data_IF_621879373033
#
_entry.id   IF_621879373033
#
_cell.length_a   1.000
_cell.length_b   1.000
_cell.length_c   1.000
_cell.angle_alpha   90.00
_cell.angle_beta   90.00
_cell.angle_gamma   90.00
#
_symmetry.space_group_name_H-M   'P 1'
#
loop_
_entity.id
_entity.type
_entity.pdbx_description
1 polymer ?
#
# COMPACT_ATOMS: atom_id res chain seq x y z
N UNK A 1 -1.98 -6.64 -1.62
CA UNK A 1 -1.46 -6.15 -2.32
C UNK A 1 0.06 -6.74 -2.31
N UNK A 2 1.09 -7.06 -1.61
CA UNK A 2 2.11 -6.86 -1.51
C UNK A 2 2.23 -8.28 -2.15
N UNK A 3 1.42 -9.78 -1.49
CA UNK A 3 1.80 -10.98 -2.24
C UNK A 3 1.17 -10.91 -3.50
N UNK A 4 0.76 -10.06 -4.26
CA UNK A 4 0.91 -10.11 -6.20
C UNK A 4 1.47 -9.42 -6.18
N UNK A 5 2.13 -8.23 -5.88
CA UNK A 5 3.05 -7.94 -6.74
C UNK A 5 4.62 -8.78 -6.56
N UNK A 6 4.32 -9.33 -5.19
CA UNK A 6 5.51 -10.56 -5.47
C UNK A 6 5.28 -11.69 -6.34
N UNK A 7 4.39 -12.09 -6.86
CA UNK A 7 3.64 -12.99 -7.71
C UNK A 7 4.04 -12.79 -8.82
N UNK A 8 3.76 -11.03 -9.51
CA UNK A 8 4.41 -11.05 -10.83
C UNK A 8 5.62 -10.68 -10.64
N UNK A 9 6.29 -10.44 -9.91
CA UNK A 9 8.15 -10.62 -9.57
C UNK A 9 8.73 -12.15 -10.04
N UNK A 10 8.17 -12.57 -9.60
CA UNK A 10 8.36 -14.15 -9.92
C UNK A 10 8.05 -14.32 -10.57
N UNK A 11 6.73 -14.26 -11.76
CA UNK A 11 6.51 -14.58 -12.75
C UNK A 11 7.47 -13.66 -13.95
N UNK A 12 7.97 -12.74 -13.97
CA UNK A 12 8.68 -11.51 -14.51
C UNK A 12 10.21 -12.36 -14.64
N UNK A 13 10.34 -12.66 -13.33
CA UNK A 13 12.05 -13.31 -13.09
C UNK A 13 12.45 -14.82 -14.38
N UNK A 14 10.84 -15.40 -14.11
CA UNK A 14 10.68 -16.92 -14.77
C UNK A 14 10.62 -16.55 -16.39
N UNK A 15 10.33 -15.19 -17.02
CA UNK A 15 10.30 -15.46 -18.49
C UNK A 15 11.33 -14.49 -18.94
N UNK A 16 11.76 -15.09 -20.04
CA UNK A 16 13.02 -14.22 -21.32
C UNK A 16 12.33 -13.07 -21.41
N UNK A 17 13.21 -11.93 -21.12
CA UNK A 17 12.49 -10.87 -21.60
C UNK A 17 13.60 -9.90 -21.55
N UNK A 18 13.74 -9.26 -22.16
CA UNK A 18 15.18 -7.96 -22.35
C UNK A 18 15.31 -7.16 -21.48
N UNK A 19 13.97 -6.53 -21.03
CA UNK A 19 13.44 -5.84 -19.78
C UNK A 19 13.54 -6.88 -18.50
N UNK A 20 13.52 -7.63 -18.47
CA UNK A 20 13.08 -8.66 -17.22
C UNK A 20 13.98 -8.10 -15.62
N UNK A 21 15.21 -6.85 -16.43
CA UNK A 21 16.07 -6.71 -14.78
C UNK A 21 15.14 -5.07 -14.45
N UNK A 22 14.90 -4.31 -15.44
CA UNK A 22 14.58 -3.18 -14.92
C UNK A 22 12.99 -3.56 -14.57
N UNK A 23 12.28 -4.77 -15.19
CA UNK A 23 10.54 -4.46 -14.46
C UNK A 23 10.99 -5.06 -13.63
N UNK A 24 11.63 -5.69 -13.04
CA UNK A 24 11.61 -6.44 -11.46
C UNK A 24 12.16 -5.66 -10.96
N UNK A 25 13.04 -4.76 -10.94
CA UNK A 25 13.83 -3.33 -9.80
C UNK A 25 12.36 -2.55 -9.86
N UNK A 26 11.78 -2.05 -11.03
CA UNK A 26 10.59 -1.63 -10.37
C UNK A 26 9.23 -2.05 -9.86
N UNK A 27 9.30 -3.17 -9.88
CA UNK A 27 8.17 -3.95 -9.28
C UNK A 27 8.74 -3.81 -7.37
N UNK A 28 9.97 -4.18 -7.21
CA UNK A 28 10.98 -4.08 -6.37
C UNK A 28 10.40 -2.51 -5.36
N UNK A 29 10.48 -1.62 -5.97
CA UNK A 29 10.47 0.19 -5.69
C UNK A 29 8.91 0.17 -5.22
N UNK A 30 7.81 -0.55 -6.42
CA UNK A 30 6.22 0.04 -5.51
C UNK A 30 6.23 -1.14 -4.69
N UNK A 31 7.22 -2.54 -4.32
CA UNK A 31 6.96 -3.37 -2.95
C UNK A 31 7.59 -2.54 -1.54
N UNK A 32 8.53 -1.62 -1.85
CA UNK A 32 9.40 -1.15 -1.07
C UNK A 32 8.46 0.14 -0.57
N UNK A 33 7.58 1.32 -1.39
CA UNK A 33 6.37 2.00 -1.52
C UNK A 33 5.30 1.50 -0.74
N UNK A 34 4.55 0.36 -0.81
CA UNK A 34 3.69 -0.10 -0.21
C UNK A 34 4.03 -0.96 1.24
N UNK A 35 5.04 -1.00 1.01
CA UNK A 35 5.84 -1.59 2.61
C UNK A 35 6.54 -0.55 3.89
N UNK A 36 6.59 0.60 3.43
CA UNK A 36 6.95 1.41 3.85
C UNK A 36 5.28 2.51 4.57
N UNK A 37 3.91 2.97 3.31
CA UNK A 37 2.97 3.08 3.93
C UNK A 37 2.08 2.18 4.45
N UNK A 38 2.07 0.60 4.30
CA UNK A 38 1.78 0.12 5.65
C UNK A 38 2.15 0.23 6.72
N UNK A 39 3.59 -0.04 6.99
CA UNK A 39 4.74 0.93 8.33
C UNK A 39 4.43 1.99 8.78
N UNK A 40 3.53 2.98 8.27
CA UNK A 40 3.69 4.43 8.87
C UNK A 40 1.80 3.93 9.38
N UNK A 41 1.13 2.94 8.31
CA UNK A 41 -0.31 3.01 9.00
C UNK A 41 -0.55 2.35 10.24
N UNK A 42 0.04 1.42 10.03
CA UNK A 42 0.29 0.28 11.53
C UNK A 42 0.90 1.16 12.64
N UNK A 43 1.92 1.93 12.49
CA UNK A 43 2.46 2.62 13.65
C UNK A 43 1.53 4.03 13.98
N UNK A 44 0.83 4.72 12.81
CA UNK A 44 -0.85 5.54 13.13
C UNK A 44 -1.67 4.61 13.87
N UNK A 45 -2.08 3.81 13.75
CA UNK A 45 -3.45 3.09 14.25
C UNK A 45 -2.79 2.16 15.56
N UNK A 46 -1.48 2.05 15.54
CA UNK A 46 -0.95 1.69 17.24
C UNK A 46 -1.02 3.02 17.61
N UNK A 47 -0.35 4.39 17.82
CA UNK A 47 -0.34 5.11 18.06
C UNK A 47 -2.30 5.80 18.38
N UNK A 48 -3.11 5.44 17.87
CA UNK A 48 -4.38 5.79 18.29
C UNK A 48 -5.02 4.57 19.25
N UNK A 49 -4.20 3.86 19.76
CA UNK A 49 -5.31 2.33 19.62
C UNK A 49 -6.01 1.79 19.41
N UNK A 50 -6.13 1.67 17.96
CA UNK A 50 -6.47 1.51 17.21
C UNK A 50 -6.11 -0.24 16.57
N UNK A 51 -7.03 -1.20 16.98
CA UNK A 51 -6.46 -2.40 16.36
C UNK A 51 -7.69 -3.64 15.41
N UNK A 52 -6.99 -3.72 14.27
CA UNK A 52 -7.83 -4.61 13.08
C UNK A 52 -7.78 -5.65 13.53
N UNK A 53 -8.58 -6.93 13.50
CA UNK A 53 -8.43 -8.36 13.25
C UNK A 53 -8.78 -9.03 12.23
N UNK A 54 -8.61 -9.76 11.36
CA UNK A 54 -8.85 -10.63 10.60
C UNK A 54 -10.27 -11.79 10.86
N UNK A 55 -11.55 -11.65 10.72
CA UNK A 55 -12.56 -11.89 11.28
C UNK A 55 -12.93 -13.54 10.21
N UNK A 56 -13.66 -13.40 9.31
CA UNK A 56 -14.06 -14.35 8.58
C UNK A 56 -14.45 -13.74 6.70
N UNK A 57 -14.10 -14.49 5.73
CA UNK A 57 -14.54 -14.56 4.54
C UNK A 57 -15.79 -15.34 4.22
N UNK A 58 -16.49 -14.85 3.80
CA UNK A 58 -17.84 -15.10 3.38
C UNK A 58 -18.79 -14.47 2.48
N UNK A 59 -18.92 -15.27 1.21
CA UNK A 59 -19.42 -15.36 -0.24
C UNK A 59 -18.99 -13.49 -0.41
N UNK A 60 -18.10 -13.80 -0.88
CA UNK A 60 -16.98 -12.60 -0.95
C UNK A 60 -17.15 -10.79 -0.21
N UNK A 61 -17.72 -11.13 0.78
CA UNK A 61 -17.69 -10.31 1.69
C UNK A 61 -16.24 -10.50 2.72
N UNK A 62 -15.32 -9.86 2.92
CA UNK A 62 -14.31 -9.66 4.15
C UNK A 62 -15.08 -8.79 5.59
N UNK A 63 -14.93 -9.60 6.34
CA UNK A 63 -15.43 -9.22 7.75
C UNK A 63 -14.11 -8.75 8.59
N UNK A 64 -13.99 -7.83 8.84
CA UNK A 64 -13.15 -7.49 9.67
C UNK A 64 -14.00 -6.46 10.96
N UNK A 65 -13.08 -7.23 12.21
CA UNK A 65 -13.44 -6.63 13.92
C UNK A 65 -12.22 -5.49 13.63
N UNK A 66 -12.98 -4.75 14.92
CA UNK A 66 -11.41 -3.61 15.20
C UNK A 66 -12.19 -3.40 16.59
N UNK A 67 -10.84 -2.87 16.90
CA UNK A 67 -11.25 -2.07 18.86
C UNK A 67 -10.63 -0.88 18.84
N UNK A 68 -11.51 -0.15 19.17
CA UNK A 68 -10.97 1.35 19.14
C UNK A 68 -11.33 2.01 20.52
N UNK A 69 -10.30 2.26 21.83
CA UNK A 69 -10.87 3.16 22.97
C UNK A 69 -11.69 2.28 23.94
N UNK A 70 -11.49 0.97 23.69
CA UNK A 70 -12.44 -0.27 24.22
C UNK A 70 -13.90 -0.20 23.78
N UNK A 71 -14.28 0.51 22.39
CA UNK A 71 -15.08 -0.30 21.81
C UNK A 71 -14.67 -1.26 20.67
N UNK A 72 -15.52 -2.04 20.26
CA UNK A 72 -15.70 -3.07 19.81
C UNK A 72 -17.06 -3.02 18.75
N UNK A 73 -16.17 -2.99 17.58
CA UNK A 73 -17.28 -3.15 16.37
C UNK A 73 -16.87 -3.99 15.02
N UNK A 74 -17.61 -4.36 13.41
CA UNK A 74 -17.08 -4.90 12.92
C UNK A 74 -17.56 -4.28 11.49
N UNK A 75 -16.46 -4.00 10.86
CA UNK A 75 -17.27 -3.75 8.76
C UNK A 75 -16.58 -4.66 8.12
N UNK A 76 -17.23 -4.38 7.14
CA UNK A 76 -17.48 -5.53 6.07
C UNK A 76 -16.64 -4.96 4.73
N UNK A 77 -15.71 -5.01 4.29
CA UNK A 77 -15.34 -5.11 3.01
C UNK A 77 -15.79 -5.76 1.69
N UNK A 78 -16.34 -5.14 0.67
CA UNK A 78 -16.95 -6.23 -0.28
C UNK A 78 -15.36 -6.66 -1.36
N UNK A 79 -15.50 -7.49 -1.40
CA UNK A 79 -14.33 -8.18 -2.56
C UNK A 79 -14.11 -7.16 -3.80
N UNK A 80 -14.95 -7.00 -4.42
CA UNK A 80 -15.14 -6.16 -5.50
C UNK A 80 -14.79 -4.93 -5.41
N UNK A 81 -15.15 -4.20 -4.75
CA UNK A 81 -14.45 -2.83 -3.72
C UNK A 81 -13.26 -2.99 -3.51
N UNK A 82 -12.99 -3.50 -2.91
CA UNK A 82 -11.09 -3.94 -2.48
C UNK A 82 -10.79 -4.25 -3.68
N UNK A 83 -10.99 -5.20 -4.53
CA UNK A 83 -10.46 -5.32 -6.05
C UNK A 83 -9.85 -3.97 -6.89
N UNK A 84 -11.48 -3.29 -7.00
CA UNK A 84 -10.83 -1.91 -7.51
C UNK A 84 -9.85 -0.85 -6.72
N UNK A 85 -10.48 -0.80 -5.91
CA UNK A 85 -9.28 -0.16 -4.48
C UNK A 85 -7.81 -0.56 -5.33
N UNK A 86 -7.41 -2.20 -5.00
CA UNK A 86 -6.27 -2.13 -5.05
C UNK A 86 -5.80 -1.90 -6.15
N UNK A 87 -6.13 -1.94 -7.60
CA UNK A 87 -5.73 -1.13 -8.93
C UNK A 87 -5.52 0.44 -8.82
N UNK A 88 -6.77 1.16 -8.47
CA UNK A 88 -6.78 2.23 -8.28
C UNK A 88 -5.00 2.72 -7.15
N UNK A 89 -4.50 2.57 -6.27
CA UNK A 89 -3.40 2.19 -5.22
C UNK A 89 -2.31 1.47 -5.93
N UNK A 90 -2.52 0.62 -6.98
CA UNK A 90 -1.13 0.18 -8.05
C UNK A 90 -0.73 1.55 -8.83
N UNK A 91 -2.00 1.73 -9.84
CA UNK A 91 -1.33 3.12 -10.36
C UNK A 91 -1.23 4.13 -9.75
N UNK A 92 -1.47 4.83 -8.66
CA UNK A 92 -0.56 5.74 -8.31
C UNK A 92 0.40 5.43 -7.36
N UNK A 93 0.66 4.35 -6.83
CA UNK A 93 2.27 3.82 -6.85
C UNK A 93 2.44 4.06 -7.91
N UNK A 94 2.49 3.32 -9.18
CA UNK A 94 3.36 4.06 -10.28
C UNK A 94 3.39 4.92 -10.86
N UNK A 95 2.66 5.94 -10.35
CA UNK A 95 2.79 6.60 -11.01
C UNK A 95 3.52 8.09 -9.77
N UNK A 96 3.50 7.71 -8.44
CA UNK A 96 4.85 8.15 -8.05
C UNK A 96 6.11 7.82 -7.92
N UNK A 97 6.18 7.06 -8.31
CA UNK A 97 7.61 6.31 -8.85
C UNK A 97 7.77 7.02 -10.09
N UNK A 98 7.23 7.19 -10.82
CA UNK A 98 7.38 7.27 -12.35
C UNK A 98 7.66 9.45 -12.55
N UNK A 99 6.40 9.74 -12.17
CA UNK A 99 6.92 11.58 -11.72
C UNK A 99 6.46 11.32 -9.93
N UNK A 100 7.93 11.53 -9.76
CA UNK A 100 8.14 12.23 -8.36
C UNK A 100 7.72 13.47 -8.25
N UNK A 101 7.01 13.72 -7.05
CA UNK A 101 6.17 14.86 -6.86
C UNK A 101 7.90 16.14 -6.58
N UNK A 102 7.66 17.48 -7.11
CA UNK A 102 8.76 18.04 -7.29
C UNK A 102 9.16 18.63 -5.58
N UNK A 103 9.80 17.88 -5.19
CA UNK A 103 10.27 18.47 -3.80
C UNK A 103 10.07 19.56 -2.98
N UNK A 104 9.45 20.43 -2.81
CA UNK A 104 9.25 22.19 -2.23
C UNK A 104 10.46 22.24 -1.77
N UNK A 105 11.33 23.06 -1.84
CA UNK A 105 12.54 23.06 -1.40
C UNK A 105 12.20 23.95 0.18
N UNK A 106 12.86 23.28 1.16
CA UNK A 106 12.84 24.12 2.71
C UNK A 106 12.75 25.45 2.25
N UNK A 107 11.76 26.44 2.89
CA UNK A 107 11.91 27.54 3.17
C UNK A 107 13.35 28.16 3.50
N UNK A 108 13.62 29.21 2.53
CA UNK A 108 15.45 29.51 2.77
C UNK A 108 15.34 30.54 4.13
N UNK A 109 16.60 30.58 4.71
CA UNK A 109 16.55 31.43 5.95
C UNK A 109 16.19 32.80 5.93
N UNK A 110 14.84 33.00 6.37
CA UNK A 110 14.21 34.47 6.10
C UNK A 110 14.76 35.16 6.24
N UNK A 111 14.64 36.46 5.06
CA UNK A 111 15.44 37.80 5.18
C UNK A 111 14.23 38.28 6.09
N UNK A 112 14.59 37.91 7.32
CA UNK A 112 14.53 39.36 8.44
C UNK A 112 15.68 40.42 8.69
N UNK A 113 15.32 41.59 7.93
CA UNK A 113 16.28 42.82 7.72
C UNK A 113 15.19 43.88 7.76
#
# INVERSE_FOLDING_TARGET
>A
MLTMCDKSLQEIRRTPNLFKQQLGEFIQMVMDKISREMFALRRELRGRNIKVYEDEMLDGIIYHRYCCRGYEDRFAIVREALRTEIGVRLAKYCADILHPPLKEAPPGPGSGS
#
